data_IF_849131557992
#
_entry.id   IF_849131557992
#
_cell.length_a   1.000
_cell.length_b   1.000
_cell.length_c   1.000
_cell.angle_alpha   90.00
_cell.angle_beta   90.00
_cell.angle_gamma   90.00
#
_symmetry.space_group_name_H-M   'P 1'
#
loop_
_entity.id
_entity.type
_entity.pdbx_description
1 polymer ?
#
# COMPACT_ATOMS: atom_id res chain seq x y z
N UNK A 1 -2.88 14.00 3.93
CA UNK A 1 -2.25 13.61 4.96
C UNK A 1 -0.96 13.42 4.21
N UNK A 2 0.04 13.28 4.59
CA UNK A 2 1.63 12.83 4.26
C UNK A 2 1.90 11.76 4.11
N UNK A 3 1.08 10.64 3.46
CA UNK A 3 1.88 9.22 3.18
C UNK A 3 2.88 9.24 2.79
N UNK A 4 3.45 9.46 2.13
CA UNK A 4 4.64 9.20 2.01
C UNK A 4 5.73 9.47 3.05
N UNK A 5 5.34 10.27 3.68
CA UNK A 5 6.10 10.67 4.72
C UNK A 5 6.15 9.43 5.98
N UNK A 6 4.89 9.05 6.13
CA UNK A 6 4.51 7.90 7.09
C UNK A 6 5.28 7.12 6.53
N UNK A 7 5.24 6.36 5.61
CA UNK A 7 6.01 5.53 4.77
C UNK A 7 7.75 5.18 5.22
N UNK A 8 7.85 6.72 4.69
CA UNK A 8 9.40 6.91 4.72
C UNK A 8 9.69 6.90 6.12
N UNK A 9 8.77 7.34 6.79
CA UNK A 9 9.49 6.88 8.96
C UNK A 9 9.19 5.68 9.24
N UNK A 10 8.14 5.10 8.43
CA UNK A 10 8.19 3.82 9.29
C UNK A 10 8.69 2.21 8.50
N UNK A 11 9.44 2.95 7.47
CA UNK A 11 10.06 1.56 7.12
C UNK A 11 10.85 1.82 5.95
N UNK A 12 11.72 3.09 6.08
CA UNK A 12 12.51 3.60 5.31
C UNK A 12 14.12 3.23 6.81
N UNK A 13 14.83 2.34 6.57
CA UNK A 13 15.97 2.44 7.87
C UNK A 13 16.69 3.66 7.78
N UNK A 14 16.84 4.64 6.72
CA UNK A 14 17.69 5.59 6.72
C UNK A 14 16.10 7.11 6.45
N UNK A 15 15.49 7.19 7.00
CA UNK A 15 14.36 7.75 6.54
C UNK A 15 14.96 9.21 6.46
N UNK A 16 14.15 10.60 5.76
CA UNK A 16 14.42 11.52 5.48
C UNK A 16 14.14 12.11 7.05
N UNK A 17 15.22 13.02 6.82
CA UNK A 17 15.07 14.40 8.41
C UNK A 17 13.88 15.18 7.82
N UNK A 18 13.58 15.73 6.72
CA UNK A 18 12.12 15.96 6.20
C UNK A 18 11.24 15.81 5.44
N UNK A 19 9.95 16.55 5.43
CA UNK A 19 8.54 15.84 4.37
C UNK A 19 9.23 16.28 2.96
N UNK A 20 9.80 17.04 2.69
CA UNK A 20 10.17 17.54 1.30
C UNK A 20 11.28 16.84 0.32
N UNK A 21 12.38 16.20 1.40
CA UNK A 21 13.09 15.28 1.44
C UNK A 21 12.93 13.71 0.97
N UNK A 22 11.39 13.50 1.71
CA UNK A 22 10.87 11.95 1.68
C UNK A 22 9.85 12.12 0.48
N UNK A 23 9.45 13.42 -0.05
CA UNK A 23 8.84 13.51 -1.79
C UNK A 23 9.70 13.31 -2.46
N UNK A 24 10.94 13.90 -2.36
CA UNK A 24 11.28 13.85 -3.38
C UNK A 24 12.70 12.91 -3.69
N UNK A 25 12.88 11.08 -2.48
CA UNK A 25 13.49 10.23 -2.64
C UNK A 25 12.99 9.21 -2.88
N UNK A 26 10.89 9.23 -3.86
CA UNK A 26 11.01 8.11 -3.77
C UNK A 26 10.27 8.45 -5.31
N UNK A 27 10.28 7.39 -6.19
CA UNK A 27 9.69 7.30 -7.78
C UNK A 27 8.23 8.05 -8.03
N UNK A 28 7.90 8.36 -9.04
CA UNK A 28 6.68 9.24 -9.22
C UNK A 28 5.60 8.54 -9.61
N UNK A 29 5.67 7.40 -9.89
CA UNK A 29 4.54 6.10 -9.28
C UNK A 29 3.75 6.11 -7.90
N UNK A 30 5.42 6.21 -6.75
CA UNK A 30 4.79 6.43 -5.49
C UNK A 30 4.18 7.63 -5.07
N UNK A 31 5.05 8.30 -5.68
CA UNK A 31 4.39 10.06 -4.78
C UNK A 31 2.46 10.12 -5.91
N UNK A 32 2.38 9.47 -6.96
CA UNK A 32 0.52 9.52 -7.38
C UNK A 32 0.05 8.42 -6.47
N UNK A 33 0.48 7.54 -5.98
CA UNK A 33 0.03 6.67 -5.32
C UNK A 33 -0.28 6.96 -3.97
N UNK A 34 0.44 7.75 -3.47
CA UNK A 34 0.55 8.64 -2.21
C UNK A 34 -0.87 9.52 -2.10
N UNK A 35 -0.51 10.61 -3.25
CA UNK A 35 -1.85 11.43 -3.41
C UNK A 35 -2.69 11.09 -3.84
N UNK A 36 -3.01 9.79 -4.34
CA UNK A 36 -4.44 8.71 -4.26
C UNK A 36 -5.24 8.16 -2.85
N UNK A 37 -3.90 7.50 -2.39
CA UNK A 37 -4.18 7.43 -0.89
C UNK A 37 -4.70 8.53 0.04
N UNK A 38 -3.99 9.78 0.16
CA UNK A 38 -4.22 11.17 0.71
C UNK A 38 -5.48 11.80 0.38
N UNK A 39 -5.77 11.40 -1.25
CA UNK A 39 -7.83 12.45 -1.47
C UNK A 39 -8.61 10.52 -0.92
N UNK A 40 -8.19 9.38 -1.33
CA UNK A 40 -9.36 8.63 -0.82
C UNK A 40 -9.64 8.23 0.75
N UNK A 41 -8.48 8.96 1.68
CA UNK A 41 -9.26 9.12 2.73
C UNK A 41 -10.18 9.97 3.02
N UNK A 42 -10.81 11.30 2.66
CA UNK A 42 -11.56 12.01 2.77
C UNK A 42 -12.86 11.03 2.37
N UNK A 43 -12.64 10.49 1.39
CA UNK A 43 -14.04 9.62 0.82
C UNK A 43 -14.30 8.30 1.38
N UNK A 44 -13.02 7.92 2.35
CA UNK A 44 -13.13 6.51 3.39
C UNK A 44 -13.99 7.40 4.41
N UNK A 45 -13.60 8.45 5.01
CA UNK A 45 -14.47 8.84 6.52
C UNK A 45 -15.62 9.50 6.32
N UNK A 46 -16.17 9.75 4.69
CA UNK A 46 -17.64 9.85 4.27
C UNK A 46 -18.46 8.84 4.24
N UNK A 47 -18.13 7.86 3.97
CA UNK A 47 -18.83 6.13 3.87
C UNK A 47 -18.52 5.23 5.11
N UNK A 48 -17.55 5.41 6.02
CA UNK A 48 -17.51 4.83 7.36
C UNK A 48 -18.00 5.88 8.43
N UNK A 49 -18.82 4.92 9.33
CA UNK A 49 -18.75 5.46 10.15
C UNK A 49 -17.94 4.95 12.03
N UNK A 50 -18.50 5.41 12.59
CA UNK A 50 -18.02 5.03 14.30
C UNK A 50 -17.65 3.40 14.61
N UNK A 51 -19.17 2.64 13.62
CA UNK A 51 -19.34 1.18 13.86
C UNK A 51 -18.32 0.37 12.99
N UNK A 52 -17.68 1.11 11.82
CA UNK A 52 -17.14 0.80 10.60
C UNK A 52 -15.86 -0.25 11.07
N UNK A 53 -15.50 -1.88 11.03
CA UNK A 53 -14.51 -2.45 11.80
C UNK A 53 -13.46 -1.84 10.85
N UNK A 54 -12.28 -1.84 11.84
CA UNK A 54 -10.95 -1.36 11.13
C UNK A 54 -10.37 -2.52 10.41
N UNK A 55 -10.67 -3.91 10.09
CA UNK A 55 -10.65 -4.67 9.29
C UNK A 55 -11.23 -4.15 7.62
N UNK A 56 -12.25 -3.77 7.82
CA UNK A 56 -12.93 -3.24 6.52
C UNK A 56 -12.62 -2.10 6.42
N UNK A 57 -12.07 -0.97 7.12
CA UNK A 57 -11.09 0.24 6.78
C UNK A 57 -9.62 -0.05 5.74
N UNK A 58 -9.20 -1.29 6.17
CA UNK A 58 -8.31 -1.69 6.04
C UNK A 58 -8.22 -2.89 4.53
N UNK A 59 -9.25 -3.15 4.31
CA UNK A 59 -9.71 -3.74 3.03
C UNK A 59 -10.11 -2.89 1.67
N UNK A 60 -10.72 -2.04 2.51
CA UNK A 60 -10.64 -0.74 1.81
C UNK A 60 -9.81 0.06 1.09
N UNK A 61 -8.71 0.08 1.72
CA UNK A 61 -7.06 0.89 1.68
C UNK A 61 -6.24 -0.15 0.89
N UNK A 62 -6.79 -1.25 1.16
CA UNK A 62 -6.21 -2.53 0.38
C UNK A 62 -6.19 -2.28 -1.03
N UNK A 63 -7.78 -2.58 -1.22
CA UNK A 63 -8.20 -2.64 -2.77
C UNK A 63 -8.10 -0.74 -3.78
N UNK A 64 -8.29 0.01 -2.92
CA UNK A 64 -7.25 1.18 -3.29
C UNK A 64 -6.00 1.44 -3.58
N UNK A 65 -4.97 0.55 -2.49
CA UNK A 65 -4.09 0.67 -3.25
C UNK A 65 -3.78 -0.59 -4.81
N UNK A 66 -4.21 -1.38 -4.77
CA UNK A 66 -4.35 -2.31 -5.56
C UNK A 66 -5.30 -1.39 -7.08
N UNK A 67 -6.18 -0.99 -7.14
CA UNK A 67 -6.47 0.09 -7.96
C UNK A 67 -5.53 0.59 -8.83
N UNK A 68 -4.56 1.28 -8.05
CA UNK A 68 -3.57 2.62 -8.11
C UNK A 68 -2.42 1.46 -8.87
N UNK A 69 -2.11 0.12 -8.23
CA UNK A 69 -1.32 -0.77 -9.26
C UNK A 69 -1.62 -0.83 -10.50
N UNK A 70 -3.14 -1.23 -10.62
CA UNK A 70 -3.77 -1.65 -11.23
C UNK A 70 -3.58 -0.46 -12.87
N UNK A 71 -3.87 0.82 -12.64
CA UNK A 71 -3.81 1.77 -13.58
C UNK A 71 -2.12 2.42 -13.76
N UNK A 72 -1.72 1.77 -12.85
CA UNK A 72 -0.07 2.31 -12.95
C UNK A 72 0.95 1.21 -13.74
N UNK A 73 -0.35 0.20 -14.61
CA UNK A 73 -0.25 -0.85 -15.28
C UNK A 73 0.85 -1.91 -14.62
N UNK A 74 0.44 -2.29 -13.47
CA UNK A 74 0.89 -3.54 -12.50
C UNK A 74 -0.14 -4.53 -12.99
N UNK A 75 0.74 -5.98 -13.28
CA UNK A 75 -0.11 -6.98 -13.05
C UNK A 75 -0.23 -7.76 -11.73
N UNK A 76 -1.54 -8.37 -11.11
CA UNK A 76 -1.59 -9.76 -10.74
C UNK A 76 -1.36 -10.72 -11.01
N UNK A 77 -0.91 -11.74 -10.04
CA UNK A 77 -0.47 -12.87 -10.07
C UNK A 77 -1.69 -13.84 -9.78
N UNK A 78 -1.84 -15.20 -10.40
CA UNK A 78 -3.09 -16.40 -9.61
C UNK A 78 -2.54 -16.21 -8.23
N UNK A 79 -3.29 -16.56 -7.77
CA UNK A 79 -3.40 -17.34 -6.40
C UNK A 79 -1.73 -17.67 -6.13
N UNK A 80 -2.30 -18.96 -6.46
CA UNK A 80 -0.71 -20.17 -6.66
C UNK A 80 0.67 -19.15 -6.81
N UNK A 81 0.67 -18.60 -7.78
CA UNK A 81 2.03 -18.02 -8.15
C UNK A 81 2.20 -16.80 -7.09
N UNK A 82 1.01 -16.30 -6.67
CA UNK A 82 1.37 -15.22 -5.73
C UNK A 82 1.85 -15.56 -4.65
N UNK A 83 1.61 -17.01 -4.01
CA UNK A 83 2.17 -17.18 -2.52
C UNK A 83 3.26 -17.96 -2.92
N UNK A 84 3.62 -18.61 -3.67
CA UNK A 84 4.71 -18.91 -4.27
C UNK A 84 6.23 -17.18 -4.19
N UNK A 85 5.57 -16.42 -4.89
CA UNK A 85 6.31 -15.23 -4.83
C UNK A 85 6.42 -14.50 -3.84
N UNK A 86 5.54 -15.10 -2.09
CA UNK A 86 5.69 -14.34 -1.21
C UNK A 86 7.04 -15.70 -0.32
N UNK A 87 7.13 -16.52 -0.62
CA UNK A 87 7.95 -16.91 0.07
C UNK A 87 9.65 -17.12 -0.90
N UNK A 88 9.39 -16.65 -1.49
CA UNK A 88 10.99 -16.62 -1.82
C UNK A 88 10.84 -14.33 -2.22
N UNK A 89 11.81 -13.95 -1.70
CA UNK A 89 12.39 -12.39 -1.59
C UNK A 89 12.68 -11.99 -2.79
N UNK A 90 13.55 -12.88 -3.30
CA UNK A 90 14.53 -12.40 -4.71
C UNK A 90 13.66 -12.62 -5.81
N UNK A 91 12.77 -13.73 -5.79
CA UNK A 91 11.44 -13.52 -6.92
C UNK A 91 10.90 -12.66 -6.56
N UNK A 92 10.62 -12.13 -5.64
CA UNK A 92 9.31 -11.22 -4.95
C UNK A 92 9.93 -9.70 -5.91
N UNK A 93 10.84 -9.52 -5.42
CA UNK A 93 11.50 -8.29 -6.08
C UNK A 93 11.75 -8.40 -7.18
N UNK A 94 12.26 -9.10 -8.30
CA UNK A 94 12.30 -9.54 -9.67
C UNK A 94 10.82 -9.56 -10.43
N UNK A 95 9.85 -9.80 -9.68
CA UNK A 95 8.58 -9.59 -10.15
C UNK A 95 7.93 -8.16 -10.05
N UNK A 96 8.39 -7.68 -8.56
CA UNK A 96 7.98 -6.37 -9.18
C UNK A 96 8.53 -5.13 -9.86
N UNK A 97 9.75 -5.49 -10.26
CA UNK A 97 10.87 -4.70 -11.32
C UNK A 97 10.09 -5.09 -12.64
N UNK A 98 9.43 -5.93 -12.93
CA UNK A 98 8.73 -6.13 -14.18
C UNK A 98 7.14 -6.04 -14.35
N UNK A 99 6.85 -4.64 -13.11
CA UNK A 99 5.83 -4.48 -12.86
C UNK A 99 4.53 -5.19 -12.79
N UNK A 100 4.93 -6.61 -12.38
CA UNK A 100 3.99 -7.92 -11.51
C UNK A 100 4.24 -7.85 -9.81
N UNK A 101 2.71 -7.89 -9.46
CA UNK A 101 3.10 -7.39 -8.00
C UNK A 101 2.03 -8.68 -7.19
N UNK A 102 2.51 -9.80 -6.28
CA UNK A 102 2.04 -10.75 -5.63
C UNK A 102 1.15 -10.08 -4.41
N UNK A 103 1.15 -8.86 -4.34
CA UNK A 103 0.01 -8.33 -2.96
C UNK A 103 -1.05 -8.00 -4.11
N UNK A 104 -0.87 -7.72 -5.24
CA UNK A 104 -2.38 -7.63 -5.98
C UNK A 104 -2.89 -9.18 -5.60
N UNK A 105 -4.19 -9.32 -4.41
CA UNK A 105 -4.85 -10.59 -4.24
C UNK A 105 -5.63 -9.81 -3.23
N UNK A 106 -6.96 -10.85 -3.19
CA UNK A 106 -7.99 -10.24 -2.05
C UNK A 106 -6.96 -10.53 -0.50
N UNK A 107 -7.70 -9.33 0.18
CA UNK A 107 -7.13 -8.87 1.40
C UNK A 107 -6.67 -10.21 2.24
N UNK A 108 -8.54 -10.68 2.41
CA UNK A 108 -7.98 -11.49 3.16
C UNK A 108 -6.88 -13.00 2.60
N UNK A 109 -6.49 -13.00 1.76
CA UNK A 109 -5.50 -13.49 1.39
C UNK A 109 -4.01 -13.15 1.58
N UNK A 110 -3.72 -11.87 1.94
CA UNK A 110 -2.69 -11.10 2.53
C UNK A 110 -1.88 -12.04 3.56
N UNK A 111 -0.77 -11.47 4.22
CA UNK A 111 -0.24 -12.13 5.28
C UNK A 111 -0.30 -11.08 6.46
N UNK A 112 -0.29 -11.65 7.87
CA UNK A 112 -0.35 -10.34 8.60
C UNK A 112 0.54 -9.44 8.52
N UNK A 113 1.32 -9.18 8.21
CA UNK A 113 2.74 -8.78 7.91
C UNK A 113 2.17 -7.27 6.56
N UNK A 114 1.69 -8.10 6.02
CA UNK A 114 1.31 -7.36 4.63
C UNK A 114 -0.69 -5.83 5.23
N UNK A 115 -0.63 -7.12 5.58
CA UNK A 115 -2.20 -6.37 6.33
C UNK A 115 -1.96 -5.23 7.38
N UNK A 116 -0.77 -5.62 8.26
CA UNK A 116 -0.56 -4.31 9.09
C UNK A 116 0.00 -3.26 8.84
N UNK A 117 0.27 -3.14 7.46
CA UNK A 117 0.38 -1.69 6.74
C UNK A 117 -0.36 -1.09 6.78
N UNK A 118 -1.53 -1.76 5.96
CA UNK A 118 -2.66 -1.62 5.71
C UNK A 118 -3.26 -0.79 7.09
N UNK A 119 -3.20 -0.74 8.10
CA UNK A 119 -3.69 -0.48 9.59
C UNK A 119 -2.88 0.29 9.77
N UNK A 120 -1.80 0.53 9.66
CA UNK A 120 -0.63 1.57 10.05
C UNK A 120 -1.38 2.53 9.57
N UNK A 121 -1.47 2.89 7.90
CA UNK A 121 -2.24 4.02 7.21
C UNK A 121 -3.31 3.79 7.84
N UNK A 122 -4.25 3.38 8.36
CA UNK A 122 -5.90 3.62 8.56
C UNK A 122 -5.67 4.04 9.81
N UNK A 123 -4.85 3.62 11.25
CA UNK A 123 -4.40 4.51 12.16
C UNK A 123 -4.06 5.75 12.00
N UNK A 124 -3.06 6.12 11.12
CA UNK A 124 -2.57 7.42 10.43
C UNK A 124 -3.53 8.57 10.33
N UNK A 125 -4.72 8.07 9.60
CA UNK A 125 -5.42 8.84 8.67
C UNK A 125 -6.69 9.04 9.39
N UNK A 126 -7.31 8.31 10.35
CA UNK A 126 -8.12 8.80 11.47
C UNK A 126 -8.08 10.18 12.27
#
# INVERSE_FOLDING_TARGET
MKVNYFYDKMYNPNHSSSELNAWYSIPEAHKFSSIYSGNASVLRNKVSDNDTSEDVLCEMEHRRWCVSCLILGYQALTLKESEEARRDKTKFKALKKAYIHPDITPFELLSDEEKHKDKLIISAMK
#
